data_IF_467650429219
#
_entry.id   IF_467650429219
#
_cell.length_a   1.000
_cell.length_b   1.000
_cell.length_c   1.000
_cell.angle_alpha   90.00
_cell.angle_beta   90.00
_cell.angle_gamma   90.00
#
_symmetry.space_group_name_H-M   'P 1'
#
loop_
_entity.id
_entity.type
_entity.pdbx_description
1 polymer ?
#
# COMPACT_ATOMS: atom_id res chain seq x y z
N UNK A 1 -9.56 12.66 -45.17
CA UNK A 1 -8.66 11.53 -45.45
C UNK A 1 -9.79 10.54 -45.35
N UNK A 2 -9.82 9.81 -45.91
CA UNK A 2 -10.96 9.09 -46.08
C UNK A 2 -10.37 7.61 -45.05
N UNK A 3 -11.45 7.17 -44.68
CA UNK A 3 -11.30 5.88 -43.71
C UNK A 3 -10.67 4.86 -44.26
N UNK A 4 -9.50 3.94 -44.31
CA UNK A 4 -9.62 3.00 -44.72
C UNK A 4 -10.41 1.89 -44.45
N UNK A 5 -11.65 1.77 -44.03
CA UNK A 5 -12.40 1.11 -43.76
C UNK A 5 -13.46 1.38 -44.82
N UNK A 6 -13.64 2.38 -44.75
CA UNK A 6 -14.76 3.30 -46.09
C UNK A 6 -14.31 2.54 -47.12
N UNK A 7 -13.14 3.06 -47.88
CA UNK A 7 -12.04 2.74 -48.79
C UNK A 7 -11.90 1.06 -49.02
N UNK A 8 -12.17 0.10 -48.26
CA UNK A 8 -11.99 -1.56 -47.92
C UNK A 8 -13.45 -1.66 -48.59
N UNK A 9 -14.57 -1.21 -47.61
CA UNK A 9 -15.92 -1.48 -47.87
C UNK A 9 -16.72 -1.17 -49.65
N UNK A 10 -16.00 0.45 -50.03
CA UNK A 10 -15.88 0.74 -51.14
C UNK A 10 -15.19 -0.15 -52.66
N UNK A 11 -14.34 -0.47 -52.37
CA UNK A 11 -13.64 -1.54 -53.25
C UNK A 11 -14.03 -2.65 -53.32
N UNK A 12 -14.62 -2.98 -51.91
CA UNK A 12 -15.20 -4.57 -51.99
C UNK A 12 -16.25 -4.61 -52.79
N UNK A 13 -17.21 -3.50 -52.90
CA UNK A 13 -18.30 -3.57 -54.15
C UNK A 13 -17.86 -3.41 -55.34
N UNK A 14 -17.06 -2.59 -55.59
CA UNK A 14 -16.66 -2.29 -56.46
C UNK A 14 -16.06 -3.88 -57.40
N UNK A 15 -15.32 -4.63 -56.81
CA UNK A 15 -14.74 -6.03 -57.09
C UNK A 15 -15.84 -6.57 -57.72
N UNK A 16 -17.20 -6.66 -56.73
CA UNK A 16 -18.19 -7.65 -56.45
C UNK A 16 -18.78 -7.13 -57.94
N UNK A 17 -19.38 -5.64 -58.17
CA UNK A 17 -19.99 -5.28 -59.50
C UNK A 17 -18.67 -5.68 -60.78
N UNK A 18 -17.72 -5.55 -60.24
CA UNK A 18 -16.28 -6.01 -61.51
C UNK A 18 -16.36 -7.55 -61.70
N UNK A 19 -16.92 -8.33 -61.12
CA UNK A 19 -16.59 -9.77 -61.03
C UNK A 19 -18.23 -10.28 -61.96
N UNK A 20 -19.57 -9.80 -61.00
CA UNK A 20 -20.43 -10.01 -61.81
C UNK A 20 -20.63 -9.20 -63.36
N UNK A 21 -19.85 -8.38 -63.70
CA UNK A 21 -19.55 -7.87 -65.20
C UNK A 21 -18.89 -8.66 -65.99
N UNK A 22 -17.77 -9.53 -65.20
CA UNK A 22 -17.09 -10.33 -66.05
C UNK A 22 -17.63 -11.61 -66.25
N UNK A 23 -18.54 -11.98 -65.24
CA UNK A 23 -19.18 -13.68 -65.58
C UNK A 23 -20.61 -13.43 -66.51
N UNK A 24 -20.51 -12.16 -66.80
CA UNK A 24 -22.15 -11.56 -68.02
C UNK A 24 -21.41 -11.65 -68.82
N UNK A 25 -20.26 -10.94 -69.62
CA UNK A 25 -19.12 -10.55 -70.41
C UNK A 25 -18.80 -11.98 -71.28
N UNK A 26 -18.59 -13.45 -70.46
CA UNK A 26 -18.26 -14.45 -70.80
C UNK A 26 -19.07 -15.36 -71.25
N UNK A 27 -20.58 -14.96 -70.53
CA UNK A 27 -21.80 -15.60 -70.87
C UNK A 27 -22.23 -15.32 -72.70
N UNK A 28 -22.38 -13.82 -72.90
CA UNK A 28 -22.60 -13.04 -73.89
C UNK A 28 -21.25 -13.07 -74.85
N UNK A 29 -20.26 -13.58 -74.81
CA UNK A 29 -19.20 -13.71 -75.60
C UNK A 29 -18.37 -12.55 -75.67
N UNK A 30 -18.50 -11.07 -74.88
CA UNK A 30 -18.23 -10.02 -75.11
C UNK A 30 -16.90 -9.91 -74.26
N UNK A 31 -15.45 -9.38 -75.15
CA UNK A 31 -14.23 -8.92 -74.58
C UNK A 31 -14.31 -7.75 -73.05
N UNK A 32 -14.03 -8.75 -72.32
CA UNK A 32 -13.50 -8.07 -70.68
C UNK A 32 -12.22 -7.53 -70.41
N UNK A 33 -11.90 -6.75 -69.68
CA UNK A 33 -10.61 -6.47 -69.07
C UNK A 33 -10.21 -6.83 -67.66
N UNK A 34 -9.33 -8.41 -67.58
CA UNK A 34 -9.25 -9.03 -66.20
C UNK A 34 -8.24 -8.20 -65.76
N UNK A 35 -7.44 -7.32 -66.02
CA UNK A 35 -6.52 -6.43 -65.49
C UNK A 35 -7.14 -5.39 -64.31
N UNK A 36 -8.09 -5.00 -64.92
CA UNK A 36 -8.76 -4.10 -63.80
C UNK A 36 -9.21 -5.04 -62.70
N UNK A 37 -9.93 -6.06 -62.81
CA UNK A 37 -9.91 -6.92 -61.68
C UNK A 37 -8.77 -7.50 -60.43
N UNK A 38 -7.74 -7.28 -61.21
CA UNK A 38 -6.09 -7.72 -60.59
C UNK A 38 -5.50 -6.58 -59.86
N UNK A 39 -5.60 -5.24 -60.57
CA UNK A 39 -5.83 -3.97 -60.27
C UNK A 39 -6.36 -3.63 -58.57
N UNK A 40 -7.41 -4.10 -58.72
CA UNK A 40 -8.48 -3.73 -57.79
C UNK A 40 -8.38 -4.53 -56.01
N UNK A 41 -7.85 -5.97 -56.38
CA UNK A 41 -7.29 -6.97 -56.28
C UNK A 41 -6.37 -6.88 -55.29
N UNK A 42 -5.33 -6.24 -55.66
CA UNK A 42 -3.86 -5.80 -55.54
C UNK A 42 -3.82 -4.82 -54.59
N UNK A 43 -4.88 -3.69 -55.11
CA UNK A 43 -5.41 -1.99 -53.89
C UNK A 43 -5.94 -2.93 -52.69
N UNK A 44 -6.77 -3.94 -52.50
CA UNK A 44 -7.68 -4.17 -51.68
C UNK A 44 -6.58 -4.94 -50.33
N UNK A 45 -5.55 -5.85 -51.45
CA UNK A 45 -4.61 -6.31 -50.27
C UNK A 45 -3.72 -5.75 -49.85
N UNK A 46 -2.96 -4.69 -50.56
CA UNK A 46 -2.29 -3.09 -49.73
C UNK A 46 -3.05 -2.64 -48.56
N UNK A 47 -4.29 -2.55 -48.93
CA UNK A 47 -5.38 -1.76 -47.86
C UNK A 47 -5.17 -2.93 -46.77
N UNK A 48 -5.33 -4.20 -46.59
CA UNK A 48 -5.55 -5.15 -45.79
C UNK A 48 -4.14 -5.13 -44.90
N UNK A 49 -3.36 -5.32 -45.80
CA UNK A 49 -1.66 -5.52 -45.45
C UNK A 49 -0.96 -3.89 -44.49
N UNK A 50 -2.23 -2.54 -44.97
CA UNK A 50 -1.71 -1.67 -43.62
C UNK A 50 -2.11 -1.45 -42.52
N UNK A 51 -3.69 -2.28 -42.58
CA UNK A 51 -4.65 -2.53 -41.52
C UNK A 51 -3.84 -3.59 -40.50
N UNK A 52 -3.36 -4.41 -40.92
CA UNK A 52 -2.28 -5.11 -40.19
C UNK A 52 -1.37 -5.32 -39.51
N UNK A 53 -0.71 -3.93 -40.25
CA UNK A 53 0.53 -3.08 -39.93
C UNK A 53 0.58 -2.23 -38.74
N UNK A 54 -1.04 -1.09 -38.59
CA UNK A 54 -0.82 -0.22 -38.52
C UNK A 54 -1.79 -0.72 -37.11
N UNK A 55 -2.63 -2.02 -36.95
CA UNK A 55 -2.73 -2.81 -35.74
C UNK A 55 -1.60 -3.52 -34.81
N UNK A 56 -0.72 -3.88 -35.54
CA UNK A 56 0.62 -4.59 -35.02
C UNK A 56 1.21 -3.02 -33.90
N UNK A 57 1.38 -2.06 -35.24
CA UNK A 57 2.15 -0.83 -34.23
C UNK A 57 1.35 -0.36 -33.10
N UNK A 58 -0.02 -0.32 -33.28
CA UNK A 58 -1.20 0.26 -31.74
C UNK A 58 0.07 -1.04 -30.61
N UNK A 59 -0.58 -2.31 -31.02
CA UNK A 59 -0.16 -3.24 -30.19
C UNK A 59 0.95 -3.13 -29.64
N UNK A 60 2.06 -3.22 -30.54
CA UNK A 60 3.56 -2.81 -29.99
C UNK A 60 3.78 -0.97 -28.63
N UNK A 61 2.76 -0.26 -29.66
CA UNK A 61 2.58 1.46 -28.60
C UNK A 61 2.03 0.76 -27.47
N UNK A 62 0.92 0.05 -27.40
CA UNK A 62 0.71 0.05 -26.22
C UNK A 62 1.51 -1.25 -25.32
N UNK A 63 1.84 -1.74 -25.51
CA UNK A 63 2.90 -2.86 -24.71
C UNK A 63 4.42 -2.33 -24.20
N UNK A 64 4.69 -1.50 -24.90
CA UNK A 64 5.29 -0.79 -24.33
C UNK A 64 5.31 0.36 -23.50
N UNK A 65 4.14 1.12 -23.51
CA UNK A 65 3.52 2.53 -22.30
C UNK A 65 3.06 1.25 -20.93
N UNK A 66 2.49 -0.49 -21.32
CA UNK A 66 2.30 -0.63 -20.36
C UNK A 66 3.55 -1.36 -19.40
N UNK A 67 4.94 -1.53 -20.36
CA UNK A 67 6.08 -2.05 -19.76
C UNK A 67 6.33 -0.92 -19.21
N UNK A 68 6.48 0.30 -19.61
CA UNK A 68 6.89 1.39 -18.74
C UNK A 68 6.16 1.87 -17.74
N UNK A 69 4.91 1.54 -17.64
CA UNK A 69 3.90 1.68 -16.36
C UNK A 69 4.22 0.75 -15.14
N UNK A 70 4.36 -0.53 -15.81
CA UNK A 70 4.95 -1.22 -14.77
C UNK A 70 6.02 -1.29 -14.26
N UNK A 71 7.46 -0.56 -14.76
CA UNK A 71 8.46 -0.28 -14.39
C UNK A 71 8.76 0.83 -13.16
N UNK A 72 7.58 1.83 -13.18
CA UNK A 72 7.34 2.61 -12.97
C UNK A 72 6.88 2.59 -11.70
N UNK A 73 6.18 1.69 -11.23
CA UNK A 73 5.19 0.87 -10.24
C UNK A 73 6.20 0.34 -8.96
N UNK A 74 7.17 -1.08 -10.12
CA UNK A 74 7.67 -1.53 -9.56
C UNK A 74 8.81 -0.79 -8.74
N UNK A 75 9.18 0.79 -9.29
CA UNK A 75 10.11 1.61 -8.66
C UNK A 75 9.75 2.42 -7.02
N UNK A 76 8.27 2.63 -7.34
CA UNK A 76 7.84 3.40 -6.25
C UNK A 76 7.38 1.73 -5.24
N UNK A 77 7.36 0.95 -5.99
CA UNK A 77 7.43 -0.38 -4.28
C UNK A 77 8.56 -0.67 -3.69
N UNK A 78 9.76 -0.04 -4.64
CA UNK A 78 10.55 -0.47 -3.75
C UNK A 78 10.99 0.45 -3.05
N UNK A 79 10.72 1.61 -3.73
CA UNK A 79 11.18 2.91 -2.70
C UNK A 79 10.00 2.81 -0.70
N UNK A 80 8.51 2.62 -1.44
CA UNK A 80 7.65 1.92 -0.42
C UNK A 80 8.19 0.60 0.83
N UNK A 81 8.60 -0.41 0.12
CA UNK A 81 9.44 -1.42 0.71
C UNK A 81 10.22 -0.70 1.51
N UNK A 82 11.23 0.28 1.13
CA UNK A 82 12.41 0.28 1.96
C UNK A 82 12.16 1.22 3.46
N UNK A 83 10.79 2.39 3.03
CA UNK A 83 10.16 2.73 3.86
C UNK A 83 9.50 2.20 4.94
N UNK A 84 9.12 0.99 4.39
CA UNK A 84 8.30 0.25 5.23
C UNK A 84 9.07 -0.96 6.18
N UNK A 85 10.50 -1.21 5.62
CA UNK A 85 11.51 -1.88 6.42
C UNK A 85 12.10 -0.97 7.23
N UNK A 86 12.34 0.05 6.70
CA UNK A 86 13.15 1.53 7.77
C UNK A 86 11.98 1.58 8.87
N UNK A 87 10.72 1.76 8.94
CA UNK A 87 9.27 1.74 10.06
C UNK A 87 9.36 0.63 10.84
N UNK A 88 9.31 -0.78 10.30
CA UNK A 88 9.10 -1.87 11.06
C UNK A 88 11.04 -1.75 12.37
N UNK A 89 12.13 -1.15 11.44
CA UNK A 89 13.22 -1.56 12.54
C UNK A 89 13.30 -0.13 13.54
N UNK A 90 12.36 0.89 13.04
CA UNK A 90 12.86 1.85 14.03
C UNK A 90 11.09 1.46 15.18
N UNK A 91 10.27 0.47 14.76
CA UNK A 91 9.56 0.30 15.74
C UNK A 91 10.04 -0.93 16.60
N UNK A 92 10.73 -1.78 15.98
CA UNK A 92 11.65 -2.56 17.04
C UNK A 92 12.19 -1.89 17.84
N UNK A 93 13.12 -1.13 17.45
CA UNK A 93 14.08 -0.32 18.45
C UNK A 93 13.42 0.44 19.35
N UNK A 94 11.67 0.85 19.16
CA UNK A 94 11.31 1.69 20.06
C UNK A 94 10.74 1.04 21.17
N UNK A 95 10.13 -0.24 20.78
CA UNK A 95 9.51 -1.54 21.48
C UNK A 95 10.64 -2.26 22.63
N UNK A 96 12.06 -2.34 22.37
CA UNK A 96 13.00 -2.76 23.05
C UNK A 96 13.15 -1.65 24.15
N UNK A 97 13.59 -0.31 23.38
CA UNK A 97 13.51 0.68 24.64
C UNK A 97 12.32 0.94 25.61
N UNK A 98 11.16 0.80 25.09
CA UNK A 98 9.81 0.81 26.22
C UNK A 98 10.44 -0.68 27.09
N UNK A 99 11.01 -1.69 27.00
CA UNK A 99 10.93 -2.85 27.38
C UNK A 99 11.93 -2.66 28.34
N UNK A 100 13.22 -2.46 27.98
CA UNK A 100 14.13 -2.02 28.91
C UNK A 100 13.61 -0.35 30.09
N UNK A 101 12.99 0.46 29.36
CA UNK A 101 12.77 1.38 30.73
C UNK A 101 11.42 0.77 31.85
N UNK A 102 10.76 -0.11 31.11
CA UNK A 102 9.53 -0.62 32.30
C UNK A 102 10.29 -1.72 33.09
N UNK A 103 11.62 -2.67 32.53
CA UNK A 103 12.44 -2.99 33.54
C UNK A 103 12.69 -2.25 34.43
N UNK A 104 13.38 -1.35 34.01
CA UNK A 104 13.94 0.02 35.04
C UNK A 104 12.92 0.54 35.86
N UNK A 105 11.80 0.81 35.50
CA UNK A 105 10.82 0.87 36.53
C UNK A 105 10.88 0.28 37.36
N UNK A 106 10.52 -0.80 37.17
CA UNK A 106 9.95 -1.95 38.06
C UNK A 106 11.28 -2.31 38.90
N UNK A 107 12.51 -2.31 38.61
CA UNK A 107 13.83 -2.51 39.20
C UNK A 107 13.76 -1.29 40.45
N UNK A 108 13.66 -0.21 40.59
CA UNK A 108 13.32 1.12 41.27
C UNK A 108 12.26 0.96 42.18
N UNK A 109 11.15 0.46 41.50
CA UNK A 109 9.94 0.51 42.21
C UNK A 109 10.16 -0.80 43.45
N UNK A 110 11.08 -1.63 43.27
CA UNK A 110 10.72 -2.77 44.40
C UNK A 110 12.00 -1.77 45.38
N UNK A 111 13.05 -1.57 44.62
CA UNK A 111 13.92 -0.48 45.87
C UNK A 111 13.62 0.40 46.54
N UNK A 112 13.00 1.40 45.66
CA UNK A 112 12.08 1.95 46.83
C UNK A 112 11.26 1.89 48.04
N UNK A 113 10.22 0.53 47.19
CA UNK A 113 9.67 -0.61 48.36
C UNK A 113 10.25 -0.90 49.31
N UNK A 114 11.42 -1.52 49.35
CA UNK A 114 12.53 -1.70 50.23
C UNK A 114 13.17 -0.54 51.38
N UNK A 115 13.66 -0.14 50.73
CA UNK A 115 13.68 1.52 51.00
C UNK A 115 12.81 1.76 52.31
N UNK A 116 11.40 1.84 51.97
CA UNK A 116 10.66 2.28 52.26
C UNK A 116 10.23 1.57 54.27
N UNK A 117 10.02 0.48 53.71
CA UNK A 117 10.09 -0.98 54.35
C UNK A 117 11.11 -1.02 55.37
N UNK A 118 12.66 -0.97 55.18
CA UNK A 118 13.77 -0.40 56.01
C UNK A 118 13.77 0.86 56.89
N UNK A 119 13.21 1.58 56.53
CA UNK A 119 12.36 2.64 57.19
C UNK A 119 11.12 2.84 57.99
N UNK A 120 10.75 1.63 57.71
CA UNK A 120 9.46 1.53 58.81
C UNK A 120 8.38 2.62 58.08
N UNK A 121 8.37 2.67 56.56
CA UNK A 121 6.71 3.15 56.37
C UNK A 121 6.28 2.61 55.61
N UNK A 122 4.53 2.48 55.30
CA UNK A 122 4.26 1.79 54.64
C UNK A 122 4.21 2.09 53.21
N UNK A 123 4.46 0.91 52.57
CA UNK A 123 4.65 1.39 51.06
C UNK A 123 3.54 1.69 50.58
N UNK A 124 3.98 2.88 49.49
CA UNK A 124 2.83 3.38 48.18
C UNK A 124 2.53 2.49 47.15
N UNK A 125 1.34 2.76 47.35
CA UNK A 125 -0.06 1.81 46.19
C UNK A 125 1.14 1.78 44.77
N UNK A 126 2.29 2.92 44.39
CA UNK A 126 2.24 2.74 43.11
C UNK A 126 3.41 1.67 43.23
N UNK A 127 4.26 1.61 44.12
CA UNK A 127 5.69 1.09 44.02
C UNK A 127 5.67 -0.10 44.35
N UNK A 128 4.27 -0.77 45.20
CA UNK A 128 3.65 -1.91 45.75
C UNK A 128 4.01 -3.31 44.57
N UNK A 129 4.61 -4.38 45.15
CA UNK A 129 4.97 -5.36 43.97
C UNK A 129 3.80 -5.84 43.46
N UNK A 130 2.47 -5.75 44.11
CA UNK A 130 0.91 -6.29 43.48
C UNK A 130 0.66 -5.33 42.28
N UNK A 131 0.64 -3.93 42.78
CA UNK A 131 0.28 -2.75 41.85
C UNK A 131 1.24 -2.13 41.15
N UNK A 132 2.05 -2.20 41.35
CA UNK A 132 3.40 -1.80 40.19
C UNK A 132 3.23 -1.98 38.72
N UNK A 133 3.07 -3.49 38.36
CA UNK A 133 2.02 -3.78 36.81
C UNK A 133 1.21 -3.12 36.13
N UNK A 134 -0.40 -3.20 36.93
CA UNK A 134 -1.05 -2.85 37.13
C UNK A 134 -1.05 -0.88 36.69
N UNK A 135 -0.45 -0.67 37.30
CA UNK A 135 -0.08 1.10 36.96
C UNK A 135 0.50 0.62 35.84
N UNK A 136 1.71 0.60 35.94
CA UNK A 136 2.60 0.86 34.40
C UNK A 136 2.00 0.29 33.04
N UNK A 137 1.26 -0.69 33.59
CA UNK A 137 0.07 -1.26 31.86
C UNK A 137 -0.95 -0.84 31.55
N UNK A 138 -1.59 0.17 32.55
CA UNK A 138 -2.39 1.27 31.94
C UNK A 138 -1.74 2.64 31.47
N UNK A 139 -0.05 2.96 32.43
CA UNK A 139 0.50 3.94 31.51
C UNK A 139 0.87 3.72 29.59
N UNK A 140 0.87 3.12 29.80
CA UNK A 140 1.66 2.16 28.62
C UNK A 140 0.65 1.94 27.47
N UNK A 141 -0.61 1.65 27.87
CA UNK A 141 -1.90 1.15 27.30
C UNK A 141 -2.23 2.89 26.86
N UNK A 142 -2.82 3.66 27.60
CA UNK A 142 -2.74 4.74 27.30
C UNK A 142 -1.77 5.25 26.12
N UNK A 143 -0.13 5.54 26.24
CA UNK A 143 0.25 6.04 24.95
C UNK A 143 0.29 5.32 23.48
N UNK A 144 0.01 3.61 24.03
CA UNK A 144 -0.01 3.14 23.08
C UNK A 144 -1.50 3.01 22.17
N UNK A 145 -2.67 4.01 23.15
CA UNK A 145 -4.09 4.17 22.33
C UNK A 145 -4.12 4.55 20.80
N UNK A 146 -3.10 5.48 20.50
CA UNK A 146 -3.41 5.99 18.61
C UNK A 146 -3.06 4.66 17.79
N UNK A 147 -2.49 3.84 18.09
CA UNK A 147 -2.33 2.58 17.26
C UNK A 147 -3.38 1.79 17.84
N UNK A 148 -4.27 1.58 18.72
CA UNK A 148 -5.43 0.77 19.06
C UNK A 148 -6.99 1.41 17.69
N UNK A 149 -7.14 0.18 16.74
CA UNK A 149 -8.75 0.95 15.73
C UNK A 149 -8.69 -0.46 16.29
N UNK A 150 -10.55 -0.59 16.35
CA UNK A 150 -11.43 0.47 17.20
C UNK A 150 -11.11 -0.38 18.36
N UNK A 151 -10.30 -1.40 18.87
CA UNK A 151 -10.52 -2.30 20.06
C UNK A 151 -8.77 -2.90 20.71
N UNK A 152 -8.21 -2.91 19.79
CA UNK A 152 -6.87 -3.61 19.37
C UNK A 152 -6.05 -3.03 18.75
N UNK A 153 -4.81 -3.55 18.88
CA UNK A 153 -3.51 -4.07 17.44
C UNK A 153 -3.27 -5.33 17.59
N UNK A 154 -4.24 -5.92 16.21
CA UNK A 154 -3.53 -7.47 16.28
C UNK A 154 -3.99 -7.91 17.04
N UNK A 155 -3.31 -8.58 17.59
CA UNK A 155 -3.63 -9.68 19.18
C UNK A 155 -3.40 -8.82 20.24
N UNK A 156 -3.16 -7.69 20.53
CA UNK A 156 -3.34 -6.62 21.56
C UNK A 156 -4.77 -6.11 21.69
N UNK A 157 -5.27 -6.72 22.84
CA UNK A 157 -6.49 -5.86 23.09
C UNK A 157 -6.21 -4.88 24.23
N UNK A 158 -6.44 -3.59 24.40
CA UNK A 158 -6.54 -2.23 24.94
C UNK A 158 -7.91 -2.62 25.55
N UNK A 159 -8.34 -1.97 27.01
CA UNK A 159 -9.18 -1.42 27.85
C UNK A 159 -8.84 -0.07 27.81
N UNK A 160 -9.83 0.70 26.82
CA UNK A 160 -9.84 2.42 26.92
C UNK A 160 -9.82 2.82 28.16
N UNK A 161 -8.33 3.09 28.84
CA UNK A 161 -8.69 3.79 30.24
C UNK A 161 -8.27 4.94 29.88
N UNK A 162 -8.84 6.07 30.52
CA UNK A 162 -8.10 7.48 30.41
C UNK A 162 -7.01 7.62 31.38
N UNK A 163 -5.82 7.37 30.89
CA UNK A 163 -4.51 7.48 31.46
C UNK A 163 -4.01 8.60 31.78
N UNK A 164 -3.90 9.11 32.93
CA UNK A 164 -3.28 10.68 33.09
C UNK A 164 -1.90 10.37 32.26
N UNK A 165 -1.23 11.56 32.26
CA UNK A 165 0.05 11.45 32.06
C UNK A 165 0.83 11.44 32.99
N UNK A 166 2.02 10.23 32.58
CA UNK A 166 2.86 9.84 33.83
C UNK A 166 3.53 10.62 34.66
N UNK A 167 3.86 11.74 34.50
CA UNK A 167 4.20 12.99 35.52
C UNK A 167 3.24 13.23 36.41
N UNK A 168 2.39 13.18 36.39
CA UNK A 168 1.08 13.64 37.08
C UNK A 168 1.07 12.43 38.12
N UNK A 169 0.58 10.80 37.77
CA UNK A 169 0.54 10.38 38.70
C UNK A 169 2.17 10.13 39.45
N UNK A 170 2.99 10.44 39.12
CA UNK A 170 4.26 10.52 40.10
C UNK A 170 3.88 11.63 40.93
N UNK A 171 3.99 12.56 40.18
CA UNK A 171 3.54 13.73 41.24
C UNK A 171 2.37 13.69 42.46
N UNK A 172 1.31 12.44 42.27
CA UNK A 172 0.23 12.66 43.24
C UNK A 172 0.30 11.88 43.71
N UNK A 173 0.83 10.62 43.54
CA UNK A 173 0.80 9.21 44.68
C UNK A 173 2.17 8.66 45.23
N UNK A 174 3.28 9.22 44.49
CA UNK A 174 4.71 8.66 44.52
C UNK A 174 5.41 9.87 45.44
N UNK A 175 5.04 11.03 44.31
CA UNK A 175 6.56 11.97 44.88
C UNK A 175 6.40 12.43 46.59
N UNK A 176 4.84 12.63 46.90
CA UNK A 176 4.71 13.19 48.36
C UNK A 176 4.92 12.45 49.57
N UNK A 177 4.91 10.99 49.26
CA UNK A 177 5.34 10.31 50.47
C UNK A 177 6.93 9.85 50.47
N UNK A 178 7.50 10.32 49.89
CA UNK A 178 8.88 10.62 49.82
C UNK A 178 9.69 11.42 50.18
N UNK A 179 9.33 12.32 49.63
CA UNK A 179 9.63 13.45 49.81
C UNK A 179 9.44 14.16 51.29
N UNK A 180 8.87 13.74 52.07
CA UNK A 180 8.34 14.19 53.52
C UNK A 180 9.65 13.19 53.83
N UNK A 181 10.23 12.05 53.59
CA UNK A 181 11.27 11.31 54.42
C UNK A 181 12.39 12.31 53.53
N UNK A 182 13.08 12.79 52.80
CA UNK A 182 13.83 13.08 51.54
C UNK A 182 14.14 14.31 52.53
N UNK A 183 13.18 15.20 53.06
CA UNK A 183 13.47 16.36 53.81
C UNK A 183 13.54 16.87 54.86
N UNK A 184 13.17 15.45 56.02
CA UNK A 184 13.57 14.87 57.23
C UNK A 184 14.88 15.69 57.75
N UNK A 185 15.77 16.06 56.82
CA UNK A 185 17.59 16.01 57.09
C UNK A 185 17.48 16.94 56.65
#
# INVERSE_FOLDING_TARGET
MIDLADRRMALSVELDELEAAQGAAVLDGKPFDPATISAKRSELAAIDAAEAENTRRERVAAAAVQAERRAAIRDEMKVSLAGYEDALVRAQRAAKALAEAVGDARTRARELNRQAGSYGMKTPVAVDPHNVETVLSRLIAGELLPVASPSGFGVMSWISVPSPEWSTEYEKSIRPVFQAVIEEN
#
